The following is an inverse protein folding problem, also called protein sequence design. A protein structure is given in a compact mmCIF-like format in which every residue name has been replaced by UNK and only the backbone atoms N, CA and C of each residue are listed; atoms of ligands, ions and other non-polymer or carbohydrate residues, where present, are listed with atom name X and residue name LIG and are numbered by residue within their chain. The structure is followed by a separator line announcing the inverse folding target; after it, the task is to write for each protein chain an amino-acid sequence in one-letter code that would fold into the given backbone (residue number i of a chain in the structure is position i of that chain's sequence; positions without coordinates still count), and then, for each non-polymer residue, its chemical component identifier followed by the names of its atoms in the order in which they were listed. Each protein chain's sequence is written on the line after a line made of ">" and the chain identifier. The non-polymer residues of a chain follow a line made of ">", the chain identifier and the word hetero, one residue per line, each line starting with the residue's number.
data_IF_645195539861
#
_entry.id   IF_645195539861
#
_cell.length_a   1.000
_cell.length_b   1.000
_cell.length_c   1.000
_cell.angle_alpha   90.00
_cell.angle_beta   90.00
_cell.angle_gamma   90.00
#
_symmetry.space_group_name_H-M   'P 1'
#
loop_
_entity.id
_entity.type
_entity.pdbx_description
1 polymer ?
#
# COMPACT_ATOMS: atom_id res chain seq x y z
N UNK A 1 21.73 -29.92 9.10
CA UNK A 1 21.03 -30.80 10.01
C UNK A 1 21.25 -32.32 9.24
N UNK A 2 21.14 -32.36 8.44
CA UNK A 2 20.76 -33.63 7.35
C UNK A 2 22.39 -34.63 7.47
N UNK A 3 23.41 -33.70 7.88
CA UNK A 3 24.19 -34.13 8.15
C UNK A 3 25.12 -34.81 9.39
N UNK A 4 24.17 -34.34 10.23
CA UNK A 4 24.53 -34.14 11.88
C UNK A 4 23.65 -35.81 12.11
N UNK A 5 24.59 -36.09 13.43
CA UNK A 5 23.96 -37.17 14.06
C UNK A 5 23.43 -37.19 14.95
N UNK A 6 23.32 -35.47 15.31
CA UNK A 6 22.20 -35.27 16.42
C UNK A 6 21.12 -34.79 16.45
N UNK A 7 20.13 -34.88 17.09
CA UNK A 7 18.92 -33.91 16.87
C UNK A 7 18.91 -32.41 16.46
N UNK A 8 19.84 -31.76 17.16
CA UNK A 8 20.11 -30.52 16.57
C UNK A 8 21.64 -29.65 16.32
N UNK A 9 21.88 -28.75 15.48
CA UNK A 9 23.15 -27.89 15.56
C UNK A 9 22.91 -27.10 16.03
N UNK A 10 24.91 -26.14 16.20
CA UNK A 10 25.10 -24.72 16.66
C UNK A 10 25.44 -23.77 14.98
N UNK A 11 25.18 -22.78 15.60
CA UNK A 11 25.48 -22.04 14.87
C UNK A 11 27.12 -22.25 14.18
N UNK A 12 27.70 -22.28 15.29
CA UNK A 12 29.65 -23.10 14.29
C UNK A 12 29.25 -23.78 13.54
N UNK A 13 28.66 -25.04 13.47
CA UNK A 13 28.31 -25.97 12.39
C UNK A 13 27.56 -25.57 11.61
N UNK A 14 26.88 -24.72 11.47
CA UNK A 14 25.85 -23.69 10.14
C UNK A 14 27.05 -23.17 9.44
N UNK A 15 27.92 -22.69 10.30
CA UNK A 15 29.06 -21.99 9.50
C UNK A 15 30.48 -22.94 8.78
N UNK A 16 30.16 -23.27 9.78
CA UNK A 16 31.50 -25.00 9.30
C UNK A 16 31.14 -25.39 7.78
N UNK A 17 29.77 -25.80 7.17
CA UNK A 17 29.54 -25.66 6.30
C UNK A 17 29.42 -24.56 5.61
N UNK A 18 29.63 -23.45 5.79
CA UNK A 18 29.43 -21.88 4.71
C UNK A 18 31.07 -21.65 4.28
N UNK A 19 31.42 -21.45 3.04
CA UNK A 19 32.56 -21.16 2.42
C UNK A 19 33.03 -20.03 3.50
N UNK A 20 34.76 -20.17 3.51
CA UNK A 20 35.19 -19.63 4.28
C UNK A 20 35.26 -17.53 4.74
N UNK A 21 35.15 -17.70 3.32
CA UNK A 21 35.07 -16.17 3.06
C UNK A 21 33.36 -15.23 3.49
N UNK A 22 32.84 -16.16 3.91
CA UNK A 22 31.57 -15.52 4.42
C UNK A 22 31.76 -15.60 5.99
N UNK A 23 32.49 -16.09 6.95
CA UNK A 23 32.43 -16.70 7.72
C UNK A 23 31.62 -15.57 8.84
N UNK A 24 32.64 -14.02 8.11
CA UNK A 24 32.26 -12.66 8.47
C UNK A 24 30.93 -12.47 9.28
N UNK A 25 30.50 -12.93 8.55
CA UNK A 25 28.43 -12.40 8.55
C UNK A 25 28.37 -13.52 9.61
N UNK A 26 28.97 -14.37 10.29
CA UNK A 26 28.64 -14.79 11.75
C UNK A 26 27.97 -13.64 13.02
N UNK A 27 28.71 -12.83 12.47
CA UNK A 27 28.91 -11.75 13.69
C UNK A 27 27.87 -10.57 13.26
N UNK A 28 27.43 -10.58 11.82
CA UNK A 28 26.44 -9.71 11.29
C UNK A 28 25.08 -10.42 11.45
N UNK A 29 25.19 -11.70 11.22
CA UNK A 29 23.64 -12.78 12.04
C UNK A 29 23.53 -12.16 13.25
N UNK A 30 24.07 -12.76 14.22
CA UNK A 30 24.16 -12.45 15.67
C UNK A 30 23.41 -10.75 15.87
N UNK A 31 24.48 -10.12 15.28
CA UNK A 31 24.34 -8.89 15.65
C UNK A 31 22.58 -8.07 14.76
N UNK A 32 22.33 -8.51 13.80
CA UNK A 32 21.23 -7.62 13.24
C UNK A 32 19.90 -8.63 14.05
N UNK A 33 19.85 -10.34 14.39
CA UNK A 33 18.89 -10.61 15.46
C UNK A 33 18.68 -9.52 16.28
N UNK A 34 19.93 -9.18 17.12
CA UNK A 34 19.84 -8.52 18.35
C UNK A 34 18.55 -7.50 18.11
N UNK A 35 19.61 -6.80 16.58
CA UNK A 35 18.07 -5.50 16.32
C UNK A 35 17.33 -5.38 16.12
N UNK A 36 17.11 -6.43 14.92
CA UNK A 36 15.22 -6.62 14.98
C UNK A 36 14.44 -7.50 15.35
N UNK A 37 14.84 -8.66 16.38
CA UNK A 37 13.96 -9.27 17.69
C UNK A 37 13.24 -8.07 18.78
N UNK A 38 11.88 -7.95 18.47
CA UNK A 38 10.89 -7.69 19.57
C UNK A 38 9.98 -8.02 19.99
N UNK A 39 9.59 -8.09 21.19
CA UNK A 39 9.15 -8.55 22.20
C UNK A 39 7.70 -8.61 21.33
N UNK A 40 7.10 -9.73 21.29
CA UNK A 40 5.35 -10.01 21.52
C UNK A 40 4.99 -9.08 22.20
N UNK A 41 4.16 -7.99 22.30
CA UNK A 41 3.51 -7.82 23.42
C UNK A 41 2.65 -8.20 24.41
N UNK A 42 1.60 -9.05 23.62
CA UNK A 42 0.90 -9.98 24.23
C UNK A 42 1.31 -11.12 24.84
N UNK A 43 2.33 -11.54 24.34
CA UNK A 43 3.16 -12.48 25.35
C UNK A 43 3.79 -11.80 26.49
N UNK A 44 4.22 -11.00 26.16
CA UNK A 44 5.10 -10.06 27.53
C UNK A 44 4.17 -9.59 28.34
N UNK A 45 3.09 -9.29 28.02
CA UNK A 45 2.10 -9.07 29.02
C UNK A 45 1.62 -10.31 29.77
N UNK A 46 1.51 -12.00 29.37
CA UNK A 46 1.42 -13.13 29.49
C UNK A 46 1.84 -13.73 30.40
N UNK A 47 3.63 -13.68 30.10
CA UNK A 47 5.03 -13.70 30.53
C UNK A 47 4.77 -12.59 32.18
N UNK A 48 4.68 -11.57 32.22
CA UNK A 48 4.49 -10.63 33.31
C UNK A 48 3.35 -10.95 34.38
N UNK A 49 1.88 -11.52 33.63
CA UNK A 49 1.33 -11.67 34.31
C UNK A 49 1.38 -13.10 35.38
N UNK A 50 2.03 -14.06 34.37
CA UNK A 50 2.30 -15.50 34.87
C UNK A 50 3.47 -15.27 36.43
N UNK A 51 4.13 -14.37 36.02
CA UNK A 51 5.50 -14.10 37.10
C UNK A 51 4.39 -13.70 38.30
N UNK A 52 3.55 -12.11 38.19
CA UNK A 52 3.10 -11.89 39.03
C UNK A 52 2.04 -13.11 40.37
N UNK A 53 1.18 -13.79 39.42
CA UNK A 53 0.79 -14.77 40.12
C UNK A 53 1.84 -15.86 41.00
N UNK A 54 3.20 -15.71 40.73
CA UNK A 54 4.07 -16.51 41.34
C UNK A 54 3.81 -18.11 40.68
N UNK A 55 3.88 -18.27 39.17
CA UNK A 55 4.05 -19.32 38.26
C UNK A 55 5.36 -19.27 38.03
N UNK A 56 5.85 -20.28 38.11
CA UNK A 56 7.26 -20.90 37.61
C UNK A 56 7.11 -20.63 36.09
N UNK A 57 8.18 -19.87 35.55
CA UNK A 57 8.14 -20.05 33.97
C UNK A 57 9.38 -20.13 33.38
N UNK A 58 9.51 -20.91 32.58
CA UNK A 58 10.97 -21.72 31.44
C UNK A 58 10.72 -21.36 30.12
N UNK A 59 11.51 -21.28 29.94
CA UNK A 59 11.42 -20.67 28.52
C UNK A 59 12.19 -22.40 27.56
N UNK A 60 12.21 -22.83 26.76
CA UNK A 60 12.11 -23.93 25.62
C UNK A 60 12.02 -23.57 24.16
N UNK A 61 13.34 -23.86 23.63
CA UNK A 61 13.11 -23.40 22.65
C UNK A 61 14.16 -24.28 21.47
N UNK A 62 13.74 -24.10 20.38
CA UNK A 62 14.26 -25.10 19.33
C UNK A 62 15.22 -23.60 18.27
N UNK A 63 16.11 -23.68 18.75
CA UNK A 63 17.17 -22.12 17.96
C UNK A 63 18.69 -22.83 17.63
N UNK A 64 19.12 -22.20 16.76
CA UNK A 64 20.46 -22.29 16.24
C UNK A 64 21.39 -21.09 16.83
N UNK A 65 21.04 -20.53 17.64
CA UNK A 65 21.77 -19.31 18.49
C UNK A 65 22.65 -19.46 19.83
N UNK A 66 23.35 -18.90 19.99
CA UNK A 66 24.28 -19.27 20.76
C UNK A 66 23.12 -19.21 22.62
N UNK A 67 23.39 -19.98 23.35
CA UNK A 67 22.50 -19.57 24.66
C UNK A 67 22.43 -18.16 25.32
N UNK A 68 24.11 -18.09 25.51
CA UNK A 68 24.14 -16.60 25.98
C UNK A 68 23.59 -15.20 25.38
N UNK A 69 23.58 -15.84 24.02
CA UNK A 69 23.35 -14.42 22.87
C UNK A 69 21.74 -14.15 23.13
N UNK A 70 20.97 -15.51 23.09
CA UNK A 70 19.34 -15.53 23.42
C UNK A 70 19.08 -14.72 24.80
N UNK A 71 19.86 -15.39 25.93
CA UNK A 71 19.40 -14.81 27.06
C UNK A 71 19.60 -12.87 27.36
N UNK A 72 20.64 -12.63 26.62
CA UNK A 72 20.92 -10.89 26.53
C UNK A 72 19.68 -10.50 26.00
N UNK A 73 19.34 -11.57 24.98
CA UNK A 73 17.79 -10.74 23.78
C UNK A 73 16.81 -10.83 24.77
N UNK A 74 16.13 -12.09 25.77
CA UNK A 74 14.88 -12.15 26.30
C UNK A 74 15.58 -11.30 27.76
N UNK A 75 16.21 -10.78 28.46
CA UNK A 75 16.50 -10.03 29.03
C UNK A 75 16.49 -8.13 28.71
N UNK A 76 17.26 -8.21 27.47
CA UNK A 76 17.06 -6.77 27.38
C UNK A 76 15.21 -6.68 26.29
N UNK A 77 14.95 -7.39 26.12
CA UNK A 77 13.54 -6.85 25.88
C UNK A 77 12.32 -7.60 26.48
N UNK A 78 12.60 -7.32 27.88
CA UNK A 78 11.85 -7.69 29.35
C UNK A 78 11.27 -8.93 29.54
N UNK A 79 11.81 -10.00 29.11
CA UNK A 79 11.46 -11.72 29.51
C UNK A 79 12.76 -12.08 30.81
N UNK A 80 13.01 -10.68 31.95
CA UNK A 80 13.76 -11.56 32.69
C UNK A 80 12.99 -12.32 34.12
N UNK A 81 13.94 -12.43 34.78
CA UNK A 81 13.37 -13.55 35.82
C UNK A 81 12.85 -15.18 35.67
N UNK A 82 13.04 -15.30 34.23
CA UNK A 82 12.31 -16.83 34.21
C UNK A 82 13.42 -17.94 35.24
N UNK A 83 13.12 -18.94 35.38
CA UNK A 83 13.30 -20.27 36.21
C UNK A 83 15.02 -21.38 35.55
N UNK A 84 14.30 -20.99 34.42
CA UNK A 84 15.38 -21.98 33.25
C UNK A 84 14.99 -21.63 32.12
N UNK A 85 16.14 -21.83 30.83
CA UNK A 85 15.78 -21.52 29.69
C UNK A 85 16.84 -23.20 28.86
N UNK A 86 15.83 -23.71 28.66
CA UNK A 86 15.77 -25.18 28.10
C UNK A 86 16.25 -24.78 26.20
N UNK A 87 17.75 -24.99 25.59
CA UNK A 87 17.98 -24.44 24.35
C UNK A 87 18.34 -25.71 23.70
N UNK A 88 17.87 -25.59 22.59
CA UNK A 88 17.71 -27.28 21.70
C UNK A 88 19.33 -27.47 21.13
N UNK A 89 20.15 -26.46 20.79
CA UNK A 89 21.11 -26.66 20.26
C UNK A 89 22.33 -26.98 21.05
N UNK A 90 21.72 -26.45 22.66
CA UNK A 90 22.53 -26.52 24.02
C UNK A 90 22.65 -27.73 24.52
N UNK A 91 21.68 -28.37 24.23
CA UNK A 91 21.34 -29.89 25.20
C UNK A 91 21.23 -30.84 23.75
N UNK A 92 21.37 -30.56 22.72
CA UNK A 92 21.21 -31.36 21.31
C UNK A 92 19.74 -32.22 21.76
N UNK A 93 18.43 -31.71 21.51
CA UNK A 93 17.43 -32.33 21.66
C UNK A 93 16.65 -31.18 21.26
N UNK A 94 15.38 -31.81 20.79
CA UNK A 94 14.49 -31.12 19.78
C UNK A 94 13.33 -31.10 20.40
N UNK A 95 12.00 -29.83 20.74
CA UNK A 95 10.86 -29.99 20.85
C UNK A 95 10.40 -31.02 19.77
N UNK A 96 10.86 -30.67 18.58
CA UNK A 96 10.39 -31.69 17.19
C UNK A 96 10.24 -32.93 17.75
N UNK A 97 11.61 -33.67 18.28
CA UNK A 97 11.82 -35.12 18.65
C UNK A 97 11.19 -35.29 19.93
N UNK A 98 10.00 -34.38 20.61
CA UNK A 98 9.76 -34.38 21.84
C UNK A 98 10.37 -34.91 23.08
N UNK A 99 12.16 -35.35 22.72
CA UNK A 99 12.95 -35.57 23.96
C UNK A 99 13.60 -34.06 24.51
N UNK A 100 13.16 -33.18 24.03
CA UNK A 100 13.56 -31.71 24.99
C UNK A 100 12.88 -31.52 25.96
N UNK A 101 11.31 -31.98 25.64
CA UNK A 101 10.17 -31.80 26.73
C UNK A 101 10.26 -33.27 27.92
N UNK A 102 10.79 -34.40 27.76
CA UNK A 102 11.17 -35.24 28.36
C UNK A 102 12.43 -34.75 29.34
N UNK A 103 13.32 -34.09 28.95
CA UNK A 103 14.52 -33.57 29.41
C UNK A 103 13.94 -32.92 30.47
N UNK A 104 12.93 -31.28 30.14
CA UNK A 104 12.25 -30.36 31.03
C UNK A 104 12.04 -31.13 32.19
N UNK A 105 11.09 -32.19 31.63
CA UNK A 105 10.03 -32.99 32.65
C UNK A 105 11.11 -33.28 34.59
N UNK A 106 12.24 -33.86 33.59
CA UNK A 106 13.23 -34.55 34.33
C UNK A 106 14.10 -33.76 34.83
N UNK A 107 14.31 -32.82 34.38
CA UNK A 107 15.28 -31.72 35.36
C UNK A 107 14.55 -30.36 36.18
N UNK A 108 13.27 -30.43 35.99
CA UNK A 108 12.21 -29.38 36.30
C UNK A 108 11.88 -29.94 37.82
N UNK A 109 11.80 -31.53 37.14
CA UNK A 109 11.36 -32.88 39.04
C UNK A 109 9.66 -32.30 38.92
N UNK A 110 8.79 -32.36 37.50
CA UNK A 110 7.83 -32.01 37.64
C UNK A 110 6.56 -33.58 36.56
N UNK A 111 5.66 -33.71 36.87
CA UNK A 111 4.73 -34.27 35.90
C UNK A 111 4.12 -33.37 34.60
N UNK A 112 3.74 -34.41 33.92
CA UNK A 112 3.45 -33.72 32.70
C UNK A 112 1.96 -32.76 32.70
N UNK A 113 1.47 -33.27 34.07
CA UNK A 113 0.13 -32.10 34.19
C UNK A 113 0.38 -31.15 34.97
N UNK A 114 1.59 -30.93 35.68
CA UNK A 114 1.99 -29.75 36.12
C UNK A 114 2.62 -28.84 35.08
N UNK A 115 2.45 -28.78 33.65
CA UNK A 115 3.10 -28.01 32.73
C UNK A 115 2.16 -27.59 31.91
N UNK A 116 1.96 -26.32 31.72
CA UNK A 116 1.62 -25.96 30.47
C UNK A 116 2.10 -25.02 29.41
N UNK A 117 2.49 -26.04 28.18
CA UNK A 117 2.98 -24.97 27.21
C UNK A 117 2.53 -24.40 26.28
N UNK A 118 3.41 -23.08 25.79
CA UNK A 118 2.25 -22.07 25.18
C UNK A 118 3.63 -21.70 24.16
N UNK A 119 3.02 -21.37 22.87
CA UNK A 119 3.97 -21.62 21.45
C UNK A 119 2.99 -21.75 20.44
N UNK A 120 3.57 -21.61 18.92
CA UNK A 120 2.74 -21.39 18.12
C UNK A 120 3.34 -22.08 16.56
N UNK A 121 4.28 -23.02 17.11
CA UNK A 121 4.24 -24.32 15.84
C UNK A 121 3.36 -25.21 15.92
N UNK A 122 2.36 -25.67 15.54
CA UNK A 122 1.30 -27.15 15.79
C UNK A 122 2.15 -27.70 15.95
N UNK A 123 3.25 -28.24 15.63
CA UNK A 123 3.98 -29.88 15.41
C UNK A 123 4.81 -29.69 16.91
N UNK A 124 5.25 -28.67 16.81
CA UNK A 124 6.76 -29.02 18.30
C UNK A 124 5.99 -28.28 19.42
N UNK A 125 5.20 -27.31 19.32
CA UNK A 125 4.57 -26.58 20.97
C UNK A 125 3.28 -26.70 20.92
N UNK A 126 2.55 -27.69 20.37
CA UNK A 126 1.12 -28.24 20.39
C UNK A 126 1.06 -30.07 20.46
N UNK A 127 1.42 -30.48 19.34
CA UNK A 127 1.16 -32.35 18.98
C UNK A 127 1.95 -32.88 19.86
N UNK A 128 4.02 -32.76 19.58
CA UNK A 128 4.61 -32.73 20.82
C UNK A 128 4.30 -33.00 22.45
N UNK A 129 3.92 -31.85 22.64
CA UNK A 129 3.90 -32.03 24.52
C UNK A 129 2.34 -32.74 24.65
N UNK A 130 1.38 -32.56 23.57
CA UNK A 130 0.12 -32.87 24.04
C UNK A 130 0.34 -34.78 23.71
N UNK A 131 1.23 -35.36 22.91
CA UNK A 131 1.53 -36.68 22.94
C UNK A 131 2.38 -37.01 24.40
N UNK A 132 2.76 -36.23 25.30
CA UNK A 132 3.28 -36.68 26.87
C UNK A 132 2.25 -36.51 27.87
N UNK A 133 1.12 -35.99 27.30
CA UNK A 133 0.28 -35.61 28.47
C UNK A 133 0.44 -33.90 28.87
N UNK A 134 1.08 -33.13 28.40
CA UNK A 134 1.49 -31.49 28.72
C UNK A 134 0.30 -30.79 28.29
N UNK A 135 -0.14 -30.26 29.22
CA UNK A 135 -1.22 -28.95 28.57
C UNK A 135 -0.56 -28.19 27.62
N UNK A 136 -1.42 -27.58 26.78
CA UNK A 136 -0.95 -27.02 25.45
C UNK A 136 -1.77 -26.15 25.06
N UNK A 137 -0.87 -24.58 24.98
CA UNK A 137 -2.01 -23.46 24.26
C UNK A 137 -1.16 -22.95 22.95
N UNK A 138 -1.55 -23.37 21.84
CA UNK A 138 -1.75 -22.84 20.84
C UNK A 138 -1.42 -21.49 20.66
N UNK A 139 -0.38 -20.72 20.34
CA UNK A 139 -0.75 -19.46 19.63
C UNK A 139 -1.04 -19.35 18.26
N UNK A 140 -1.91 -18.98 17.14
CA UNK A 140 -1.84 -18.72 15.98
C UNK A 140 -1.20 -17.68 15.68
N UNK A 141 -0.15 -17.78 14.75
CA UNK A 141 0.72 -16.72 14.01
C UNK A 141 -0.31 -15.59 13.39
N UNK A 142 -0.06 -14.13 13.45
CA UNK A 142 -1.14 -13.07 13.03
C UNK A 142 -1.54 -13.64 11.32
N UNK A 143 -0.94 -14.00 10.94
CA UNK A 143 -1.11 -14.40 9.48
C UNK A 143 -2.07 -15.54 9.68
N UNK A 144 -2.08 -17.03 10.32
CA UNK A 144 -3.05 -17.63 9.81
C UNK A 144 -4.76 -17.03 10.49
N UNK A 145 -4.37 -15.91 11.99
CA UNK A 145 -5.50 -15.30 11.99
C UNK A 145 -6.03 -14.52 11.15
N UNK A 146 -5.11 -13.80 9.95
CA UNK A 146 -5.71 -13.19 8.85
C UNK A 146 -6.15 -14.23 7.90
N UNK A 147 -5.25 -15.08 7.57
CA UNK A 147 -6.01 -16.27 6.30
C UNK A 147 -7.61 -16.10 7.01
N UNK A 148 -8.04 -16.84 8.25
CA UNK A 148 -9.53 -17.09 8.31
C UNK A 148 -10.30 -16.25 8.19
N UNK A 149 -10.16 -14.67 8.35
CA UNK A 149 -10.96 -14.23 7.61
C UNK A 149 -10.36 -13.95 6.29
N UNK A 150 -9.35 -13.94 6.11
CA UNK A 150 -9.52 -13.69 4.28
C UNK A 150 -8.44 -14.64 3.78
N UNK A 151 -9.66 -15.46 3.55
CA UNK A 151 -9.17 -17.07 2.79
C UNK A 151 -8.39 -16.66 1.51
N UNK A 152 -8.21 -15.62 0.95
CA UNK A 152 -7.25 -15.40 -0.14
C UNK A 152 -6.23 -15.16 -0.05
N UNK A 153 -5.55 -14.52 1.02
CA UNK A 153 -4.47 -15.07 1.55
C UNK A 153 -3.49 -16.58 1.92
N UNK A 154 -4.38 -17.22 2.09
CA UNK A 154 -4.01 -18.73 2.23
C UNK A 154 -2.79 -19.35 0.93
N UNK A 155 -3.40 -18.49 -0.36
CA UNK A 155 -3.28 -18.90 -1.57
C UNK A 155 -1.80 -17.88 -1.95
N UNK A 156 -1.41 -17.03 -1.22
CA UNK A 156 -0.51 -16.09 -1.38
C UNK A 156 1.05 -16.55 -0.58
N UNK A 157 1.85 -16.80 -1.57
CA UNK A 157 2.76 -17.08 -1.50
C UNK A 157 4.13 -16.06 -1.40
N UNK A 158 4.85 -14.95 -0.85
CA UNK A 158 5.71 -13.85 -1.12
C UNK A 158 6.58 -14.62 -1.41
N UNK A 159 6.85 -14.21 -2.57
CA UNK A 159 8.07 -14.57 -3.13
C UNK A 159 9.58 -13.38 -3.56
N UNK A 160 9.36 -12.17 -2.57
CA UNK A 160 10.13 -11.21 -2.31
C UNK A 160 9.77 -10.44 -0.99
N UNK A 161 11.03 -9.70 -1.14
CA UNK A 161 10.96 -9.12 0.55
C UNK A 161 9.76 -8.27 0.85
N UNK A 162 8.94 -7.66 -0.54
CA UNK A 162 8.39 -6.82 -0.99
C UNK A 162 7.13 -6.92 -0.54
N UNK A 163 6.68 -8.58 -1.27
CA UNK A 163 5.73 -9.35 -0.75
C UNK A 163 5.33 -9.37 0.82
N UNK A 164 6.61 -10.13 0.98
CA UNK A 164 6.35 -10.17 2.46
C UNK A 164 6.42 -8.95 3.60
N UNK A 165 6.50 -7.87 2.94
CA UNK A 165 6.57 -6.64 3.84
C UNK A 165 5.20 -6.42 3.64
N UNK A 166 4.65 -6.09 2.23
CA UNK A 166 3.28 -5.77 2.59
C UNK A 166 1.98 -6.75 3.17
N UNK A 167 2.48 -8.24 3.27
CA UNK A 167 1.61 -9.07 4.05
C UNK A 167 1.97 -9.03 5.59
N UNK A 168 3.12 -8.57 5.71
CA UNK A 168 3.44 -8.16 7.11
C UNK A 168 2.87 -7.11 7.24
N UNK A 169 2.65 -5.88 6.76
CA UNK A 169 2.27 -4.52 7.09
C UNK A 169 0.62 -5.21 7.21
N UNK A 170 -0.09 -5.92 6.95
CA UNK A 170 -1.43 -5.84 6.85
C UNK A 170 -1.60 -7.08 7.87
N UNK A 171 -0.59 -7.58 7.98
CA UNK A 171 -1.01 -8.96 9.31
C UNK A 171 -1.33 -7.68 10.48
N UNK A 172 -0.02 -6.72 10.90
CA UNK A 172 0.06 -5.62 11.81
C UNK A 172 -1.20 -5.31 11.93
N UNK A 173 -1.82 -4.24 10.47
CA UNK A 173 -3.26 -3.34 10.80
C UNK A 173 -4.28 -4.35 10.89
N UNK A 174 -4.37 -5.75 10.49
CA UNK A 174 -5.34 -6.38 10.89
C UNK A 174 -5.48 -6.72 12.60
N UNK A 175 -4.48 -6.97 13.05
CA UNK A 175 -4.12 -7.31 14.42
C UNK A 175 -4.78 -6.00 15.24
N UNK A 176 -3.50 -5.19 15.07
CA UNK A 176 -3.76 -3.70 15.77
C UNK A 176 -5.24 -2.58 15.22
N UNK A 177 -5.80 -2.57 14.27
CA UNK A 177 -6.52 -1.79 13.89
C UNK A 177 -7.87 -2.71 13.76
N UNK A 178 -8.10 -3.57 12.55
CA UNK A 178 -9.30 -4.14 12.34
C UNK A 178 -9.78 -4.95 13.52
N UNK A 179 -9.03 -5.91 14.23
CA UNK A 179 -9.58 -6.92 15.41
C UNK A 179 -9.86 -6.32 16.80
N UNK A 180 -9.51 -4.76 16.44
CA UNK A 180 -10.02 -3.79 17.72
C UNK A 180 -11.35 -3.50 17.16
N UNK A 181 -11.58 -3.46 16.26
CA UNK A 181 -13.13 -2.21 15.76
C UNK A 181 -14.09 -3.26 15.52
N UNK A 182 -15.28 -2.63 15.43
CA UNK A 182 -16.21 -3.14 15.12
C UNK A 182 -16.39 -3.84 13.54
N UNK A 183 -17.43 -4.82 13.04
CA UNK A 183 -17.16 -5.41 11.64
C UNK A 183 -17.11 -4.09 10.82
N UNK A 184 -16.37 -4.08 10.14
CA UNK A 184 -15.83 -2.98 8.59
C UNK A 184 -16.75 -3.79 7.80
N UNK A 185 -17.65 -2.74 6.49
CA UNK A 185 -18.11 -3.48 5.86
C UNK A 185 -17.42 -3.60 4.05
N UNK A 186 -17.52 -4.29 3.34
CA UNK A 186 -16.77 -5.01 2.22
C UNK A 186 -15.92 -3.96 1.42
N UNK A 187 -16.74 -2.62 1.30
CA UNK A 187 -15.82 -0.92 0.84
C UNK A 187 -14.22 -0.70 1.60
N UNK A 188 -15.26 -0.61 3.22
CA UNK A 188 -13.78 -0.29 4.13
C UNK A 188 -12.57 -1.36 3.74
N UNK A 189 -13.00 -2.68 4.20
CA UNK A 189 -11.77 -3.26 3.69
C UNK A 189 -11.22 -3.47 2.79
N UNK A 190 -11.98 -3.05 1.19
CA UNK A 190 -11.30 -2.98 -0.06
C UNK A 190 -10.42 -2.01 -0.14
N UNK A 191 -10.52 -0.75 0.44
CA UNK A 191 -10.47 0.46 0.87
C UNK A 191 -8.87 0.49 1.38
N UNK A 192 -8.89 -0.24 2.68
CA UNK A 192 -7.85 -0.40 3.48
C UNK A 192 -7.24 -1.05 2.96
N UNK A 193 -7.26 -2.31 2.51
CA UNK A 193 -6.34 -3.34 1.73
C UNK A 193 -5.78 -3.60 0.57
N UNK A 194 -6.12 -2.88 0.19
CA UNK A 194 -5.63 -2.83 -1.43
C UNK A 194 -5.57 -1.29 -1.87
N UNK A 195 -6.73 -0.37 -1.62
CA UNK A 195 -6.50 1.15 -2.30
C UNK A 195 -5.13 2.02 -1.42
N UNK A 196 -5.10 1.68 0.02
CA UNK A 196 -3.97 2.55 0.57
C UNK A 196 -2.67 2.05 0.80
N UNK A 197 -2.99 0.65 0.55
CA UNK A 197 -1.28 0.12 0.05
C UNK A 197 -0.86 0.71 -1.34
N UNK A 198 -1.52 0.22 -2.24
CA UNK A 198 -1.05 1.09 -3.56
C UNK A 198 -0.64 2.38 -3.58
N UNK A 199 -2.05 3.30 -3.07
CA UNK A 199 -1.86 4.80 -2.66
C UNK A 199 -0.04 5.10 -1.52
N UNK A 200 -0.14 4.36 -0.75
CA UNK A 200 0.73 4.92 -0.02
C UNK A 200 2.56 4.51 -0.85
N UNK A 201 2.71 3.43 -1.38
CA UNK A 201 3.16 3.19 -2.56
C UNK A 201 3.81 4.09 -3.84
N UNK A 202 2.71 4.62 -4.41
CA UNK A 202 2.71 5.77 -5.18
C UNK A 202 2.89 7.14 -4.66
N UNK A 203 2.52 7.48 -3.67
CA UNK A 203 3.28 8.47 -2.55
C UNK A 203 4.07 8.63 -2.74
N UNK A 204 4.79 7.54 -1.73
CA UNK A 204 6.61 7.17 -1.51
C UNK A 204 7.04 7.47 -2.89
N UNK A 205 6.86 7.29 -4.07
CA UNK A 205 7.46 7.06 -5.68
C UNK A 205 7.38 8.92 -5.89
N UNK A 206 6.39 9.48 -5.74
CA UNK A 206 5.81 10.77 -5.68
C UNK A 206 6.42 11.54 -5.20
N UNK A 207 6.90 11.06 -3.87
CA UNK A 207 7.99 12.35 -2.95
C UNK A 207 9.31 11.97 -3.30
N UNK A 208 9.88 11.16 -3.70
CA UNK A 208 11.23 10.47 -4.07
C UNK A 208 11.62 11.30 -5.21
N UNK A 209 10.97 11.17 -6.58
CA UNK A 209 10.33 11.79 -7.42
C UNK A 209 10.67 13.77 -7.29
N UNK A 210 9.73 14.49 -6.72
CA UNK A 210 9.54 15.84 -6.33
C UNK A 210 10.64 16.23 -5.61
N UNK A 211 11.12 15.51 -4.52
CA UNK A 211 12.25 15.73 -3.61
C UNK A 211 13.11 16.58 -4.65
N UNK A 212 13.98 14.99 -5.34
CA UNK A 212 15.16 15.34 -6.29
C UNK A 212 15.11 17.05 -7.74
N UNK A 213 13.89 17.13 -8.18
CA UNK A 213 13.53 17.86 -8.87
C UNK A 213 13.06 19.44 -7.72
N UNK A 214 12.96 19.65 -6.51
CA UNK A 214 12.81 20.57 -6.15
C UNK A 214 11.60 21.38 -6.56
N UNK A 215 10.45 20.58 -6.46
CA UNK A 215 9.20 21.02 -6.72
C UNK A 215 8.73 21.67 -5.36
N UNK A 216 8.00 22.69 -5.97
CA UNK A 216 7.21 23.40 -4.77
C UNK A 216 5.78 23.67 -4.61
N UNK A 217 5.09 22.87 -5.79
CA UNK A 217 3.66 22.54 -5.89
C UNK A 217 3.30 21.39 -6.84
N UNK A 218 2.42 20.71 -6.09
CA UNK A 218 2.05 19.11 -6.11
C UNK A 218 0.60 19.53 -6.41
N UNK A 219 0.28 19.15 -7.74
CA UNK A 219 -1.47 19.30 -8.37
C UNK A 219 -1.89 18.13 -8.73
N UNK A 220 -2.45 17.51 -8.04
CA UNK A 220 -3.24 16.03 -8.17
C UNK A 220 -4.34 16.37 -9.23
N UNK A 221 -4.32 15.78 -10.41
CA UNK A 221 -5.61 15.87 -10.98
C UNK A 221 -6.77 15.13 -10.76
N UNK A 222 -7.89 15.78 -11.01
CA UNK A 222 -9.16 15.46 -10.44
C UNK A 222 -9.22 13.82 -12.18
N UNK A 223 -10.30 12.72 -11.79
CA UNK A 223 -10.69 12.49 -10.75
C UNK A 223 -9.93 11.23 -9.53
N UNK A 224 -9.04 10.78 -10.72
CA UNK A 224 -7.94 9.97 -9.75
C UNK A 224 -6.95 10.16 -8.94
N UNK A 225 -6.82 11.91 -8.78
CA UNK A 225 -5.84 12.75 -8.03
C UNK A 225 -6.39 12.44 -6.54
N UNK A 226 -7.87 12.69 -6.32
CA UNK A 226 -8.55 13.01 -5.17
C UNK A 226 -8.06 11.85 -3.93
N UNK A 227 -7.64 10.38 -3.80
CA UNK A 227 -7.27 9.49 -2.99
C UNK A 227 -5.95 9.81 -2.64
N UNK A 228 -5.08 9.84 -3.66
CA UNK A 228 -4.03 10.16 -3.81
C UNK A 228 -3.36 11.64 -3.13
N UNK A 229 -4.25 12.61 -3.15
CA UNK A 229 -3.67 13.48 -2.27
C UNK A 229 -4.22 13.37 -0.99
N UNK A 230 -4.64 12.87 -0.68
CA UNK A 230 -5.98 12.94 0.52
C UNK A 230 -4.42 11.92 1.26
N UNK A 231 -4.21 10.76 0.62
CA UNK A 231 -3.07 9.99 1.51
C UNK A 231 -1.50 10.66 1.48
N UNK A 232 -1.29 11.67 0.64
CA UNK A 232 0.17 12.46 0.62
C UNK A 232 -0.25 13.47 1.63
N UNK A 233 -0.76 14.10 1.72
CA UNK A 233 -0.69 14.79 2.93
C UNK A 233 -0.58 14.27 4.57
N UNK A 234 -1.40 12.85 4.64
CA UNK A 234 -1.27 12.25 5.57
C UNK A 234 -0.05 11.92 6.09
N UNK A 235 0.76 11.17 5.16
CA UNK A 235 2.34 10.77 4.75
C UNK A 235 3.12 11.94 4.67
N UNK A 236 3.39 13.29 4.18
CA UNK A 236 3.97 14.30 4.54
C UNK A 236 3.42 15.72 4.49
N UNK A 237 3.10 15.97 5.71
CA UNK A 237 2.00 16.64 6.42
C UNK A 237 2.81 18.14 6.46
N UNK A 238 2.38 19.15 5.53
CA UNK A 238 3.22 20.48 5.41
C UNK A 238 4.62 19.97 4.66
N UNK A 239 4.80 19.37 3.94
CA UNK A 239 6.39 19.24 3.18
C UNK A 239 5.88 19.74 2.25
N UNK A 240 4.56 19.98 1.29
CA UNK A 240 4.82 20.58 0.22
C UNK A 240 3.24 21.13 -0.19
N UNK A 241 3.00 22.46 -0.86
CA UNK A 241 1.69 22.80 -1.29
C UNK A 241 1.15 22.10 -2.13
N UNK A 242 -0.07 21.40 -1.60
CA UNK A 242 -0.70 20.22 -2.67
C UNK A 242 -2.26 21.16 -3.07
N UNK A 243 -2.26 20.53 -4.28
CA UNK A 243 -4.01 21.28 -4.65
C UNK A 243 -3.93 20.37 -5.91
N UNK A 244 -5.60 20.51 -6.01
CA UNK A 244 -6.47 19.39 -6.58
C UNK A 244 -7.39 20.06 -7.92
N UNK A 245 -7.36 19.83 -8.72
CA UNK A 245 -7.11 20.62 -10.00
C UNK A 245 -8.27 19.82 -10.83
N UNK A 246 -9.04 20.17 -11.38
CA UNK A 246 -10.12 19.62 -12.53
C UNK A 246 -9.54 19.95 -13.78
N UNK A 247 -9.10 19.11 -14.79
CA UNK A 247 -8.47 18.64 -16.04
C UNK A 247 -9.21 18.03 -17.03
N UNK A 248 -10.79 17.93 -17.43
CA UNK A 248 -11.34 17.07 -18.11
C UNK A 248 -10.35 16.80 -19.37
N UNK A 249 -10.63 15.89 -20.00
CA UNK A 249 -10.20 15.42 -20.86
C UNK A 249 -10.72 15.72 -22.12
N UNK A 250 -12.29 15.96 -22.40
CA UNK A 250 -13.23 16.55 -23.15
C UNK A 250 -12.87 18.46 -23.40
N UNK A 251 -12.36 18.67 -22.29
CA UNK A 251 -12.13 20.26 -22.36
C UNK A 251 -10.35 20.75 -23.20
N UNK A 252 -10.10 19.64 -22.30
CA UNK A 252 -8.51 19.43 -23.50
C UNK A 252 -9.25 19.13 -24.96
N UNK A 253 -9.99 18.65 -25.46
CA UNK A 253 -9.96 18.50 -26.80
C UNK A 253 -10.63 19.50 -27.39
N UNK A 254 -11.84 20.37 -26.53
CA UNK A 254 -11.61 21.12 -27.32
C UNK A 254 -11.10 22.29 -27.20
N UNK A 255 -10.13 22.59 -26.10
CA UNK A 255 -8.90 23.38 -26.07
C UNK A 255 -8.04 23.76 -27.05
N UNK A 256 -7.82 22.28 -28.01
CA UNK A 256 -6.77 22.09 -28.58
C UNK A 256 -7.41 21.56 -30.27
N UNK A 257 -8.86 21.76 -29.99
CA UNK A 257 -9.19 21.43 -31.37
C UNK A 257 -9.19 19.73 -31.77
N UNK A 258 -9.32 19.34 -30.69
CA UNK A 258 -8.63 17.69 -31.41
C UNK A 258 -10.06 17.02 -31.58
N UNK A 259 -10.56 17.01 -32.72
CA UNK A 259 -11.77 16.49 -33.20
C UNK A 259 -12.00 15.39 -33.78
N UNK A 260 -12.40 14.40 -33.17
CA UNK A 260 -13.15 13.39 -33.76
C UNK A 260 -14.88 13.13 -33.54
N UNK A 261 -15.26 12.12 -34.95
CA UNK A 261 -16.57 12.15 -35.18
C UNK A 261 -17.45 11.88 -33.67
N UNK A 262 -16.95 10.98 -33.08
CA UNK A 262 -17.67 10.28 -32.00
C UNK A 262 -17.15 10.64 -30.98
N UNK A 263 -17.05 11.96 -30.53
CA UNK A 263 -16.88 13.41 -29.62
C UNK A 263 -17.21 14.86 -29.77
N UNK A 264 -17.83 14.83 -31.13
CA UNK A 264 -17.72 16.54 -31.57
C UNK A 264 -18.80 16.64 -31.42
N UNK A 265 -20.04 16.46 -30.66
CA UNK A 265 -20.98 16.66 -29.66
C UNK A 265 -20.54 17.17 -28.96
N UNK A 266 -19.77 17.03 -27.86
CA UNK A 266 -19.64 17.39 -26.60
C UNK A 266 -18.34 18.61 -26.87
N UNK A 267 -17.17 17.83 -27.75
CA UNK A 267 -16.85 19.20 -27.73
C UNK A 267 -17.45 20.31 -27.97
N UNK A 268 -18.48 20.44 -28.93
CA UNK A 268 -19.21 21.25 -29.69
C UNK A 268 -19.82 22.33 -28.35
N UNK A 269 -20.47 21.50 -27.61
CA UNK A 269 -21.09 21.66 -26.25
C UNK A 269 -20.16 22.56 -25.65
N UNK A 270 -19.20 22.38 -25.06
CA UNK A 270 -17.99 22.78 -24.61
C UNK A 270 -17.26 24.35 -25.15
N UNK A 271 -17.60 24.15 -26.36
CA UNK A 271 -17.67 25.63 -27.27
C UNK A 271 -18.32 26.91 -27.03
N UNK A 272 -19.88 26.02 -27.31
CA UNK A 272 -21.09 26.59 -27.59
C UNK A 272 -21.62 25.93 -26.51
N UNK A 273 -22.23 26.68 -25.56
CA UNK A 273 -23.24 26.30 -24.26
C UNK A 273 -24.40 25.30 -24.75
N UNK A 274 -25.09 24.35 -24.30
CA UNK A 274 -25.81 23.80 -24.44
C UNK A 274 -27.13 24.26 -25.61
N UNK A 275 -27.78 25.37 -24.94
CA UNK A 275 -28.58 25.99 -26.14
C UNK A 275 -28.27 26.15 -27.51
N UNK A 276 -27.33 27.09 -27.27
CA UNK A 276 -26.43 27.71 -28.57
C UNK A 276 -26.04 26.38 -29.53
N UNK A 277 -25.74 25.25 -29.39
CA UNK A 277 -26.23 23.81 -29.66
C UNK A 277 -27.60 23.37 -30.36
N UNK A 278 -28.10 23.65 -29.28
CA UNK A 278 -29.95 23.36 -29.38
C UNK A 278 -30.60 24.25 -30.40
N UNK A 279 -30.24 25.53 -30.56
CA UNK A 279 -30.75 26.39 -31.56
C UNK A 279 -29.87 26.36 -33.24
N UNK A 280 -28.68 25.71 -32.89
CA UNK A 280 -28.43 24.86 -34.37
C UNK A 280 -29.50 24.21 -34.75
N UNK A 281 -29.78 23.09 -34.41
CA UNK A 281 -30.32 21.79 -34.34
C UNK A 281 -29.76 20.90 -34.56
N UNK A 282 -28.09 21.30 -33.78
CA UNK A 282 -27.20 20.11 -34.14
C UNK A 282 -27.21 18.97 -33.37
N UNK A 283 -27.62 17.42 -33.42
CA UNK A 283 -27.98 16.70 -32.23
C UNK A 283 -27.39 15.38 -32.06
N UNK A 284 -26.53 15.07 -33.25
CA UNK A 284 -25.38 14.60 -33.26
C UNK A 284 -23.99 14.55 -33.34
N UNK A 285 -23.07 13.76 -33.24
CA UNK A 285 -21.75 13.39 -33.22
C UNK A 285 -21.32 14.19 -34.62
N UNK A 286 -21.68 13.48 -35.79
CA UNK A 286 -21.69 13.68 -37.07
C UNK A 286 -21.75 14.71 -37.87
N UNK A 287 -22.78 15.67 -37.12
CA UNK A 287 -23.86 17.07 -37.53
C UNK A 287 -22.50 18.26 -36.21
N UNK A 288 -22.27 17.82 -35.86
CA UNK A 288 -21.09 18.53 -34.97
C UNK A 288 -19.71 18.50 -35.19
N UNK A 289 -19.39 17.48 -35.59
CA UNK A 289 -18.01 17.29 -36.75
C UNK A 289 -18.22 18.12 -37.59
N UNK A 290 -19.43 17.87 -38.76
CA UNK A 290 -18.91 19.01 -39.87
C UNK A 290 -19.05 20.18 -39.91
N UNK A 291 -20.06 20.64 -38.40
CA UNK A 291 -20.08 22.18 -38.07
C UNK A 291 -18.83 22.69 -37.70
N UNK A 292 -18.29 22.06 -36.76
CA UNK A 292 -16.45 22.44 -36.08
C UNK A 292 -15.64 22.40 -37.31
N UNK A 293 -15.70 21.67 -38.45
CA UNK A 293 -14.75 21.64 -39.45
C UNK A 293 -15.07 22.74 -40.22
N UNK A 294 -16.37 23.03 -40.37
CA UNK A 294 -17.23 24.17 -41.89
C UNK A 294 -16.71 25.43 -41.32
N UNK A 295 -16.44 25.84 -40.04
CA UNK A 295 -16.56 27.05 -39.23
C UNK A 295 -15.14 26.67 -38.23
N UNK A 296 -14.61 26.23 -38.80
CA UNK A 296 -13.17 26.35 -38.16
C UNK A 296 -12.34 27.77 -37.11
N UNK A 297 -12.58 28.72 -37.94
CA UNK A 297 -11.94 29.77 -37.03
C UNK A 297 -12.75 30.08 -36.32
N UNK A 298 -14.42 30.22 -35.97
CA UNK A 298 -15.06 30.41 -34.81
C UNK A 298 -14.98 29.48 -34.12
N UNK A 299 -14.96 28.28 -34.29
CA UNK A 299 -14.33 27.33 -33.40
C UNK A 299 -13.09 27.12 -32.65
N UNK A 300 -12.43 28.02 -33.33
CA UNK A 300 -10.65 28.45 -32.80
C UNK A 300 -10.72 29.34 -31.92
N UNK A 301 -11.65 30.62 -32.04
CA UNK A 301 -12.25 31.59 -31.12
C UNK A 301 -12.72 31.23 -29.94
N UNK A 302 -13.65 30.16 -29.88
CA UNK A 302 -14.10 29.62 -28.87
C UNK A 302 -13.30 28.77 -28.39
N UNK A 303 -12.37 28.19 -28.98
CA UNK A 303 -11.50 27.26 -28.29
C UNK A 303 -10.57 28.17 -27.37
N UNK A 304 -9.92 29.25 -27.68
CA UNK A 304 -9.23 30.42 -27.24
C UNK A 304 -9.94 30.66 -26.21
N UNK A 305 -11.33 31.03 -25.98
CA UNK A 305 -12.06 31.63 -24.94
C UNK A 305 -12.35 30.22 -23.91
N UNK A 306 -12.54 29.14 -24.21
CA UNK A 306 -12.21 27.78 -22.96
C UNK A 306 -11.39 28.12 -22.57
N UNK A 307 -9.84 28.15 -23.23
CA UNK A 307 -8.64 28.23 -22.81
C UNK A 307 -8.41 29.80 -21.52
N UNK A 308 -9.00 30.65 -21.99
CA UNK A 308 -9.28 32.13 -20.90
C UNK A 308 -9.11 31.90 -19.46
N UNK A 309 -10.80 31.23 -20.25
CA UNK A 309 -12.14 30.49 -18.53
C UNK A 309 -11.06 29.87 -18.00
N UNK A 310 -9.99 28.93 -18.05
CA UNK A 310 -9.64 27.39 -17.50
C UNK A 310 -8.08 27.83 -16.90
N UNK A 311 -7.94 29.27 -17.65
CA UNK A 311 -6.68 29.50 -17.11
C UNK A 311 -7.20 30.85 -15.91
N UNK A 312 -8.14 31.45 -15.90
CA UNK A 312 -9.07 32.25 -14.91
C UNK A 312 -9.32 30.90 -13.51
N UNK A 313 -9.73 29.88 -14.10
CA UNK A 313 -9.97 28.93 -12.56
C UNK A 313 -8.43 28.54 -12.63
N UNK A 314 -7.98 28.38 -13.09
CA UNK A 314 -6.01 28.17 -12.70
C UNK A 314 -5.30 28.72 -11.94
N UNK A 315 -6.01 30.39 -12.07
CA UNK A 315 -5.51 31.33 -11.24
C UNK A 315 -5.74 31.15 -9.89
N UNK A 316 -6.91 30.92 -9.49
CA UNK A 316 -7.34 30.81 -8.40
C UNK A 316 -6.93 30.30 -7.42
N UNK A 317 -5.87 29.08 -7.54
CA UNK A 317 -5.39 27.83 -7.26
C UNK A 317 -3.99 28.45 -7.01
N UNK A 318 -3.68 29.61 -7.21
CA UNK A 318 -2.20 30.13 -7.16
C UNK A 318 -1.05 29.07 -7.16
N UNK A 319 -0.99 28.54 -8.32
CA UNK A 319 0.18 27.83 -8.30
C UNK A 319 1.27 28.74 -9.15
N UNK A 320 2.24 28.36 -8.12
CA UNK A 320 3.60 29.56 -8.21
C UNK A 320 4.68 28.12 -8.03
N UNK A 321 5.79 28.77 -8.33
CA UNK A 321 6.88 28.02 -8.27
C UNK A 321 7.29 26.26 -9.47
N UNK A 322 8.17 25.46 -8.90
CA UNK A 322 7.99 24.23 -10.05
C UNK A 322 7.21 23.69 -9.59
N UNK A 323 6.07 23.27 -10.80
CA UNK A 323 5.01 22.34 -10.04
C UNK A 323 5.52 20.95 -10.93
N UNK A 324 4.24 20.06 -10.51
CA UNK A 324 4.50 18.67 -10.31
C UNK A 324 2.76 18.26 -10.66
N UNK A 325 2.62 17.37 -11.74
CA UNK A 325 1.03 17.31 -11.93
C UNK A 325 1.50 15.59 -11.54
N UNK A 326 0.38 15.43 -10.72
CA UNK A 326 -0.15 13.74 -10.50
C UNK A 326 -1.19 13.17 -10.81
N UNK A 327 -1.18 12.41 -12.22
CA UNK A 327 -2.10 11.84 -12.62
C UNK A 327 -2.16 10.42 -12.92
N UNK A 328 -3.21 9.69 -12.92
CA UNK A 328 -2.60 8.07 -13.04
C UNK A 328 -2.38 7.61 -13.95
N UNK A 329 -3.32 7.64 -15.45
CA UNK A 329 -3.01 7.08 -16.99
C UNK A 329 -2.96 7.69 -17.87
N UNK A 330 -2.23 8.25 -19.39
CA UNK A 330 -2.04 8.47 -20.42
C UNK A 330 -2.25 7.83 -21.53
N UNK A 331 -2.60 8.05 -22.56
CA UNK A 331 -2.39 7.22 -24.03
C UNK A 331 -2.08 8.60 -25.03
N UNK A 332 -1.34 9.55 -24.39
CA UNK A 332 -1.10 11.15 -25.37
C UNK A 332 -2.40 11.99 -24.68
N UNK A 333 -3.14 12.29 -24.53
CA UNK A 333 -4.11 12.52 -23.85
C UNK A 333 -3.51 13.70 -22.09
N UNK A 334 -2.98 13.72 -21.35
CA UNK A 334 -2.48 14.19 -20.93
C UNK A 334 -2.99 15.65 -20.01
N UNK A 335 -3.84 15.56 -19.14
CA UNK A 335 -3.96 16.86 -18.22
C UNK A 335 -2.82 17.85 -18.29
N UNK A 336 -1.44 17.11 -18.13
CA UNK A 336 -0.60 18.01 -18.76
C UNK A 336 -0.23 19.12 -19.48
N UNK A 337 -0.78 18.36 -20.88
CA UNK A 337 -0.84 19.86 -22.02
C UNK A 337 -1.86 20.62 -21.39
N UNK A 338 -2.73 20.56 -21.14
CA UNK A 338 -3.86 21.06 -20.84
C UNK A 338 -3.68 22.46 -19.95
N UNK A 339 -2.78 21.99 -18.89
CA UNK A 339 -2.25 22.73 -17.88
C UNK A 339 -0.91 23.09 -17.95
N UNK A 340 -0.31 22.79 -18.82
CA UNK A 340 1.24 23.73 -19.74
C UNK A 340 0.65 24.88 -20.03
N UNK A 341 -0.74 24.49 -21.19
CA UNK A 341 -0.95 25.68 -22.13
C UNK A 341 -1.72 26.64 -21.55
N UNK A 342 -2.46 26.40 -20.22
CA UNK A 342 -2.89 27.19 -19.45
C UNK A 342 -2.07 27.99 -18.68
N UNK A 343 -1.13 28.24 -18.11
CA UNK A 343 0.18 28.44 -17.46
C UNK A 343 1.00 28.98 -18.02
N UNK A 344 0.75 28.41 -19.09
CA UNK A 344 2.04 28.65 -20.14
C UNK A 344 3.36 28.72 -19.91
N UNK A 345 4.06 27.95 -19.29
CA UNK A 345 4.68 27.17 -18.22
C UNK A 345 4.50 25.53 -18.28
N UNK A 346 5.88 25.04 -18.11
CA UNK A 346 6.32 23.28 -18.18
C UNK A 346 6.16 23.07 -16.68
N UNK A 347 5.38 21.69 -16.90
CA UNK A 347 4.96 21.18 -15.58
C UNK A 347 5.57 19.76 -15.51
N UNK A 348 6.07 19.34 -14.75
CA UNK A 348 6.46 17.84 -14.60
C UNK A 348 5.41 16.78 -14.07
N UNK A 349 5.65 15.67 -14.49
CA UNK A 349 4.27 15.05 -14.75
C UNK A 349 4.65 13.57 -13.55
N UNK A 350 3.82 13.14 -13.00
CA UNK A 350 3.82 12.07 -12.16
C UNK A 350 2.80 11.02 -12.88
N UNK A 351 2.86 10.08 -13.06
CA UNK A 351 2.07 8.67 -13.25
C UNK A 351 1.89 7.49 -12.58
N UNK A 352 1.22 6.94 -12.68
CA UNK A 352 0.94 5.58 -11.85
C UNK A 352 1.85 4.86 -13.26
N UNK A 353 0.78 5.14 -14.40
CA UNK A 353 1.39 4.43 -15.95
C UNK A 353 1.30 5.31 -17.00
N UNK A 354 2.19 4.69 -17.97
CA UNK A 354 1.92 5.54 -19.15
C UNK A 354 2.18 4.61 -20.39
N UNK A 355 1.30 4.08 -21.10
CA UNK A 355 0.41 3.47 -22.06
C UNK A 355 1.39 3.98 -23.44
N UNK A 356 2.18 5.13 -23.48
CA UNK A 356 2.93 5.64 -24.53
C UNK A 356 4.25 6.71 -24.18
N UNK A 357 4.91 6.87 -24.67
CA UNK A 357 6.55 7.91 -24.44
C UNK A 357 5.39 8.72 -24.89
N UNK A 358 5.73 9.89 -23.95
CA UNK A 358 4.88 11.22 -23.82
C UNK A 358 6.34 12.51 -24.16
N UNK A 359 5.99 13.19 -24.91
CA UNK A 359 6.93 14.37 -25.13
C UNK A 359 7.11 15.21 -24.39
N UNK A 360 6.49 14.95 -22.62
CA UNK A 360 6.44 16.15 -21.64
C UNK A 360 7.46 15.33 -20.86
N UNK A 361 8.11 16.34 -20.24
CA UNK A 361 9.29 15.74 -18.94
C UNK A 361 8.13 15.01 -17.89
N UNK A 362 8.53 13.95 -17.65
CA UNK A 362 7.38 12.58 -16.87
C UNK A 362 7.77 11.69 -16.91
N UNK A 363 7.62 11.25 -15.14
CA UNK A 363 7.69 9.75 -14.70
C UNK A 363 6.87 8.89 -14.58
N UNK A 364 7.06 7.66 -14.40
CA UNK A 364 5.66 6.61 -14.41
C UNK A 364 6.40 5.53 -12.74
N UNK A 365 5.22 5.57 -12.07
CA UNK A 365 5.59 4.24 -11.22
C UNK A 365 5.32 2.71 -11.50
N UNK A 366 4.74 2.63 -12.75
CA UNK A 366 5.39 1.48 -13.40
C UNK A 366 6.03 1.88 -14.53
N UNK A 367 7.27 1.52 -14.82
CA UNK A 367 8.30 1.81 -15.90
C UNK A 367 7.45 1.25 -17.22
N UNK A 368 7.74 1.91 -18.16
CA UNK A 368 7.17 1.06 -19.75
C UNK A 368 7.98 0.25 -20.09
N UNK A 369 7.38 -0.82 -19.22
CA UNK A 369 8.38 -2.03 -19.83
C UNK A 369 6.98 -3.21 -20.18
N UNK A 370 7.21 -4.37 -21.49
CA UNK A 370 6.57 -5.18 -21.69
C UNK A 370 7.08 -6.54 -20.93
N UNK A 371 6.74 -7.10 -20.59
CA UNK A 371 5.00 -7.25 -19.85
C UNK A 371 5.34 -6.30 -18.43
N UNK A 372 4.17 -6.07 -17.92
CA UNK A 372 3.73 -5.39 -16.74
C UNK A 372 3.13 -6.36 -16.02
N UNK A 373 3.44 -6.29 -14.61
CA UNK A 373 2.86 -7.32 -13.42
C UNK A 373 1.40 -7.56 -13.31
N UNK A 374 0.94 -8.49 -13.22
CA UNK A 374 -0.34 -8.60 -13.05
C UNK A 374 -1.34 -7.91 -12.46
N UNK A 375 -1.00 -7.15 -11.31
CA UNK A 375 -1.52 -6.00 -10.69
C UNK A 375 -2.26 -5.04 -11.39
N UNK A 376 -1.70 -4.92 -12.93
CA UNK A 376 -2.05 -3.90 -13.50
C UNK A 376 -2.75 -4.13 -14.95
N UNK A 377 -3.25 -5.24 -14.96
CA UNK A 377 -3.53 -5.74 -16.23
C UNK A 377 -5.36 -5.52 -16.36
N UNK A 378 -5.56 -5.06 -15.05
CA UNK A 378 -7.53 -4.57 -15.28
C UNK A 378 -7.42 -3.16 -14.51
N UNK A 379 -7.47 -2.21 -15.64
CA UNK A 379 -6.91 -1.03 -15.64
C UNK A 379 -8.55 -0.27 -14.94
N UNK A 380 -9.68 -0.65 -15.66
CA UNK A 380 -11.08 -0.65 -14.87
C UNK A 380 -10.88 -0.77 -13.07
N UNK A 381 -10.23 -1.86 -12.39
CA UNK A 381 -10.12 -1.31 -11.00
C UNK A 381 -9.41 -0.88 -10.36
N UNK A 382 -8.00 -0.45 -11.32
CA UNK A 382 -7.36 0.98 -10.52
C UNK A 382 -8.23 2.20 -10.51
N UNK A 383 -8.69 2.36 -11.54
CA UNK A 383 -9.52 3.57 -11.82
C UNK A 383 -10.46 3.41 -10.66
N UNK A 384 -11.13 2.23 -10.35
CA UNK A 384 -12.01 2.18 -8.99
C UNK A 384 -11.62 2.67 -7.84
N UNK A 385 -10.03 1.95 -7.78
CA UNK A 385 -9.56 2.27 -6.60
C UNK A 385 -9.03 3.43 -6.25
N UNK A 386 -8.81 4.76 -6.76
CA UNK A 386 -8.59 5.72 -6.95
C UNK A 386 -9.46 6.78 -7.24
N UNK A 387 -10.58 6.36 -8.16
CA UNK A 387 -11.09 7.90 -8.57
C UNK A 387 -12.59 8.40 -7.78
N UNK A 388 -12.64 9.56 -7.48
CA UNK A 388 -12.95 10.11 -6.35
C UNK A 388 -14.81 10.30 -6.36
N UNK A 389 -15.49 10.65 -5.37
CA UNK A 389 -17.13 10.26 -5.80
C UNK A 389 -17.80 11.12 -6.32
N UNK A 390 -17.17 11.96 -6.64
CA UNK A 390 -17.75 12.87 -7.59
C UNK A 390 -18.26 12.41 -9.09
N UNK A 391 -19.50 12.82 -9.73
CA UNK A 391 -19.40 12.78 -11.39
C UNK A 391 -18.69 12.57 -12.36
N UNK A 392 -18.69 12.41 -13.23
CA UNK A 392 -18.02 12.75 -14.21
C UNK A 392 -17.69 14.08 -14.76
N UNK A 393 -16.86 14.37 -14.98
CA UNK A 393 -16.89 16.08 -14.94
C UNK A 393 -16.79 16.21 -16.66
N UNK A 394 -17.26 17.04 -17.13
CA UNK A 394 -17.32 17.61 -18.36
C UNK A 394 -16.99 18.91 -18.70
N UNK A 395 -16.88 20.04 -17.91
CA UNK A 395 -16.55 21.57 -18.14
C UNK A 395 -15.74 22.19 -16.80
N UNK A 396 -15.11 23.36 -16.74
CA UNK A 396 -15.09 24.08 -15.73
C UNK A 396 -15.57 25.51 -15.68
N UNK A 397 -16.53 25.84 -15.44
CA UNK A 397 -16.69 27.16 -15.64
C UNK A 397 -17.25 28.17 -14.27
N UNK A 398 -16.55 29.43 -14.39
CA UNK A 398 -16.08 30.58 -13.23
C UNK A 398 -15.79 29.69 -12.11
N UNK A 399 -15.19 28.71 -11.99
CA UNK A 399 -14.54 27.74 -11.24
C UNK A 399 -15.10 26.48 -10.47
N UNK A 400 -16.45 26.35 -11.25
CA UNK A 400 -17.42 25.35 -10.69
C UNK A 400 -16.98 24.19 -11.72
N UNK A 401 -16.92 22.96 -11.02
CA UNK A 401 -17.17 21.89 -11.71
C UNK A 401 -18.47 21.56 -12.63
N UNK A 402 -18.55 21.20 -13.97
CA UNK A 402 -19.57 20.98 -14.85
C UNK A 402 -20.27 19.55 -14.93
N UNK A 403 -20.70 18.87 -14.04
CA UNK A 403 -21.15 17.40 -13.94
C UNK A 403 -21.65 16.76 -14.92
N UNK A 404 -22.15 15.88 -15.39
CA UNK A 404 -22.50 15.10 -16.25
C UNK A 404 -23.60 15.10 -15.77
N UNK A 405 -24.89 15.17 -16.10
CA UNK A 405 -26.51 15.18 -15.32
C UNK A 405 -27.28 13.67 -15.71
N UNK A 406 -26.97 12.97 -16.93
CA UNK A 406 -27.10 11.70 -16.82
C UNK A 406 -26.21 10.76 -16.95
N UNK A 407 -26.46 10.26 -15.60
CA UNK A 407 -25.57 9.61 -14.68
C UNK A 407 -26.12 8.04 -14.67
N UNK A 408 -25.87 7.11 -15.29
CA UNK A 408 -25.88 5.51 -14.61
C UNK A 408 -26.28 5.21 -13.41
N UNK A 409 -27.23 3.92 -13.10
CA UNK A 409 -27.36 3.58 -11.45
C UNK A 409 -25.88 2.95 -10.97
N UNK A 410 -24.69 2.21 -12.14
CA UNK A 410 -23.68 2.31 -11.49
C UNK A 410 -22.67 3.51 -10.93
N UNK A 411 -22.92 4.59 -11.78
CA UNK A 411 -21.71 5.31 -11.15
C UNK A 411 -22.68 5.97 -10.05
N UNK A 412 -23.47 6.08 -9.89
CA UNK A 412 -24.39 6.40 -8.44
C UNK A 412 -23.70 5.71 -7.73
N UNK A 413 -23.68 4.14 -7.73
CA UNK A 413 -23.35 2.86 -6.81
C UNK A 413 -22.10 3.26 -6.21
N UNK A 414 -21.23 3.29 -7.46
CA UNK A 414 -19.40 3.96 -7.58
C UNK A 414 -19.17 5.15 -6.49
N UNK A 415 -20.21 5.74 -6.58
CA UNK A 415 -20.13 7.07 -5.47
C UNK A 415 -20.09 6.59 -4.08
N UNK A 416 -20.90 6.02 -4.04
CA UNK A 416 -21.11 5.83 -2.75
C UNK A 416 -21.11 4.82 -1.57
N UNK A 417 -20.04 3.55 -2.42
CA UNK A 417 -19.23 2.90 -2.28
C UNK A 417 -18.02 3.23 -1.81
N UNK A 418 -17.10 4.15 -2.90
CA UNK A 418 -15.81 5.16 -2.99
C UNK A 418 -15.72 5.92 -1.26
N UNK A 419 -17.03 6.39 -0.95
CA UNK A 419 -16.88 6.93 0.19
C UNK A 419 -16.24 5.90 0.93
N UNK A 420 -16.59 4.90 1.42
CA UNK A 420 -16.17 3.63 2.31
C UNK A 420 -14.59 3.55 2.00
N UNK A 421 -14.61 2.75 0.48
CA UNK A 421 -13.20 2.49 -0.05
C UNK A 421 -12.10 3.95 0.75
N UNK A 422 -12.39 5.68 0.50
CA UNK A 422 -11.58 5.99 0.70
C UNK A 422 -11.25 6.36 3.07
N UNK A 423 -12.58 6.05 3.08
CA UNK A 423 -12.55 5.79 5.11
C UNK A 423 -11.67 4.61 5.16
N UNK A 424 -11.58 3.75 4.86
CA UNK A 424 -10.81 2.33 4.64
C UNK A 424 -9.21 2.71 4.47
N UNK A 425 -8.86 3.23 2.88
CA UNK A 425 -7.34 3.71 2.91
C UNK A 425 -7.14 4.73 3.45
N UNK A 426 -7.80 5.96 3.86
CA UNK A 426 -7.14 6.65 4.88
C UNK A 426 -6.84 5.51 6.38
N UNK A 427 -7.53 4.95 6.85
CA UNK A 427 -7.37 4.14 8.34
C UNK A 427 -5.94 3.59 7.81
N UNK A 428 -5.83 2.61 6.67
CA UNK A 428 -4.35 1.96 6.96
C UNK A 428 -3.29 3.39 6.69
N UNK A 429 -3.95 3.96 6.08
CA UNK A 429 -2.28 4.99 5.88
C UNK A 429 -1.78 5.94 6.98
N UNK A 430 -2.69 6.12 8.23
CA UNK A 430 -2.84 6.72 9.27
C UNK A 430 -2.16 5.68 10.12
N UNK A 431 -2.78 4.66 9.70
CA UNK A 431 -1.95 3.22 10.88
C UNK A 431 -0.31 3.04 10.69
N UNK A 432 -0.12 3.26 8.88
CA UNK A 432 0.98 2.87 8.69
C UNK A 432 2.24 3.87 8.99
N UNK A 433 1.80 5.25 9.28
CA UNK A 433 2.09 6.13 9.78
C UNK A 433 2.64 6.47 10.90
N UNK A 434 1.38 6.54 11.62
CA UNK A 434 1.93 6.61 13.08
C UNK A 434 2.95 4.95 13.76
N UNK A 435 2.91 4.09 12.69
CA UNK A 435 4.08 3.02 13.44
C UNK A 435 5.35 3.26 12.59
N UNK A 436 5.33 4.45 12.15
CA UNK A 436 6.61 4.26 11.42
C UNK A 436 7.57 3.31 10.34
N UNK A 437 6.88 2.59 10.09
CA UNK A 437 7.44 1.49 9.11
C UNK A 437 8.50 1.82 8.67
N UNK A 438 9.35 1.58 8.51
CA UNK A 438 10.41 2.32 8.36
C UNK A 438 10.87 2.43 6.70
N UNK A 439 10.27 1.18 6.18
CA UNK A 439 10.57 0.71 4.74
C UNK A 439 9.65 1.17 3.94
N UNK A 440 10.51 1.61 2.94
CA UNK A 440 9.93 2.38 1.51
C UNK A 440 8.81 0.93 1.23
N UNK A 441 7.92 0.90 1.15
CA UNK A 441 6.98 0.19 0.28
C UNK A 441 7.17 0.82 -1.30
N UNK A 442 7.41 1.83 -1.81
CA UNK A 442 7.96 1.97 -3.11
C UNK A 442 8.90 1.34 -3.71
N UNK A 443 10.48 0.80 -2.92
CA UNK A 443 11.51 0.46 -3.17
C UNK A 443 11.71 -1.12 -2.70
N UNK A 444 10.52 -1.74 -2.74
CA UNK A 444 10.63 -2.68 -2.30
C UNK A 444 8.91 -3.33 -3.53
N UNK A 445 8.45 -2.59 -3.75
CA UNK A 445 6.99 -3.12 -4.94
C UNK A 445 7.45 -2.86 -6.32
N UNK A 446 9.30 -2.24 -6.37
CA UNK A 446 9.29 -2.27 -7.88
C UNK A 446 10.01 -3.39 -8.12
#
# INVERSE_FOLDING_TARGET
>A
REISKRQDITLDEIYHQIPKEFHSYKGVEIATEKEVLIPNLEMLELYRFAKENNKRVIIVSDMYLPLEVLEDILISKGFDGYTNFYLSNHIMLTKHSKDLFKHVLKQENITNTQMLHIGDNSWADDAMPKSLGIATLLRKSVLKQLEEVFPKYKTFNPTSVAQSFILGSLCVFYKNYIQKHEKFDYWFLLGAMQAGIVAVAYCQFIYKEIHRRNIDTLVFVARDGYLLQKIFNILYPNSYKTTYVYAPRILKKAVFLEVVEGESLEILRILEDEEEVKKKQITTNQQAYIYIYSNFEHCRHLALKCLDNYREYLSSSNLEGNIAIVDTITLGYSSQGLIQKALNKEVFGCYVDLLRILNYDCVSFLPFSHPKPVYFHNWDFMEFLLTSPEYPILNVENGVPIYQKDISSCEKYRSKAYEKIVEGAVGYVSYFKENQISLGIYDVIK
#
